data_IF_465730476924
#
_entry.id   IF_465730476924
#
_cell.length_a   1.000
_cell.length_b   1.000
_cell.length_c   1.000
_cell.angle_alpha   90.00
_cell.angle_beta   90.00
_cell.angle_gamma   90.00
#
_symmetry.space_group_name_H-M   'P 1'
#
loop_
_entity.id
_entity.type
_entity.pdbx_description
1 polymer ?
#
# COMPACT_ATOMS: atom_id res chain seq x y z
N UNK A 1 -3.26 -6.54 -18.79
CA UNK A 1 -3.82 -5.67 -17.77
C UNK A 1 -4.89 -4.32 -18.20
N UNK A 2 -5.02 -3.96 -19.42
CA UNK A 2 -5.82 -2.62 -19.53
C UNK A 2 -5.33 -1.50 -18.48
N UNK A 3 -4.22 -1.17 -18.96
CA UNK A 3 -3.16 -0.13 -18.16
C UNK A 3 -2.32 0.61 -18.89
N UNK A 4 -2.12 1.70 -18.99
CA UNK A 4 -0.17 2.59 -19.36
C UNK A 4 0.87 2.40 -18.92
N UNK A 5 -0.08 1.91 -17.63
CA UNK A 5 1.37 1.65 -16.69
C UNK A 5 1.59 0.02 -16.71
N UNK A 6 3.00 -0.36 -16.80
CA UNK A 6 3.73 -1.30 -17.27
C UNK A 6 3.69 -2.22 -16.06
N UNK A 7 3.06 -3.37 -17.04
CA UNK A 7 2.22 -4.81 -16.44
C UNK A 7 3.72 -5.32 -14.70
N UNK A 8 4.78 -5.16 -14.86
CA UNK A 8 5.94 -5.37 -13.95
C UNK A 8 5.75 -4.28 -12.52
N UNK A 9 5.56 -2.90 -13.38
CA UNK A 9 5.16 -2.04 -12.30
C UNK A 9 4.07 -2.00 -11.14
N UNK A 10 3.19 -2.82 -11.79
CA UNK A 10 1.75 -2.77 -10.56
C UNK A 10 2.18 -3.40 -9.32
N UNK A 11 1.80 -2.71 -8.45
CA UNK A 11 2.13 -2.75 -6.61
C UNK A 11 0.93 -4.17 -5.94
N UNK A 12 2.30 -4.87 -5.22
CA UNK A 12 1.81 -5.96 -4.63
C UNK A 12 2.17 -5.86 -3.40
N UNK A 13 1.46 -5.75 -1.98
CA UNK A 13 1.60 -5.30 -1.23
C UNK A 13 2.87 -4.07 -0.58
N UNK A 14 2.60 -3.07 -1.55
CA UNK A 14 3.64 -1.76 -1.23
C UNK A 14 4.57 -1.51 -1.99
N UNK A 15 4.98 -2.81 -3.19
CA UNK A 15 6.01 -2.68 -3.84
C UNK A 15 5.35 -3.02 -5.40
N UNK A 16 5.98 -2.97 -6.41
CA UNK A 16 5.85 -3.43 -7.84
C UNK A 16 6.62 -4.47 -8.05
N UNK A 17 6.01 -5.50 -8.70
CA UNK A 17 6.07 -7.04 -8.38
C UNK A 17 7.49 -7.37 -8.98
N UNK A 18 7.98 -6.24 -10.54
CA UNK A 18 9.44 -6.73 -10.93
C UNK A 18 10.58 -6.49 -9.18
N UNK A 19 9.97 -5.32 -8.47
CA UNK A 19 11.11 -5.57 -7.24
C UNK A 19 11.32 -6.75 -6.38
N UNK A 20 9.94 -7.35 -6.08
CA UNK A 20 10.20 -9.03 -5.66
C UNK A 20 10.91 -9.52 -6.46
N UNK A 21 10.93 -9.84 -7.90
CA UNK A 21 11.71 -10.34 -8.83
C UNK A 21 13.39 -10.13 -8.70
N UNK A 22 13.76 -8.78 -8.71
CA UNK A 22 15.05 -8.64 -8.95
C UNK A 22 15.62 -8.75 -7.47
N UNK A 23 14.56 -8.47 -6.05
CA UNK A 23 15.01 -8.62 -4.84
C UNK A 23 15.24 -10.32 -4.65
N UNK A 24 14.41 -10.92 -5.03
CA UNK A 24 14.84 -12.66 -5.39
C UNK A 24 16.31 -13.37 -6.29
N UNK A 25 16.65 -12.13 -7.35
CA UNK A 25 17.68 -12.78 -8.33
C UNK A 25 18.91 -12.23 -7.58
N UNK A 26 18.97 -11.42 -6.74
CA UNK A 26 19.90 -11.01 -5.57
C UNK A 26 20.74 -12.20 -4.81
N UNK A 27 19.63 -13.06 -4.44
CA UNK A 27 19.89 -14.85 -3.76
C UNK A 27 20.64 -15.53 -4.56
N UNK A 28 21.02 -15.54 -5.67
CA UNK A 28 22.19 -15.57 -6.99
C UNK A 28 23.38 -15.25 -6.41
N UNK A 29 23.61 -13.96 -5.46
CA UNK A 29 24.95 -13.04 -6.03
C UNK A 29 25.16 -12.92 -7.37
N UNK A 30 24.55 -12.31 -8.17
CA UNK A 30 25.15 -11.89 -9.29
C UNK A 30 25.85 -11.24 -9.63
N UNK A 31 27.05 -11.46 -10.22
CA UNK A 31 28.24 -10.41 -11.13
C UNK A 31 27.55 -9.50 -12.13
N UNK A 32 26.61 -9.80 -12.96
CA UNK A 32 26.06 -8.84 -13.78
C UNK A 32 24.33 -9.12 -13.28
N UNK A 33 23.02 -7.78 -13.58
CA UNK A 33 21.89 -8.40 -13.85
C UNK A 33 21.33 -7.27 -14.99
N UNK A 34 21.14 -7.70 -15.77
CA UNK A 34 20.26 -7.17 -17.00
C UNK A 34 19.03 -7.45 -16.93
N UNK A 35 18.23 -6.57 -17.28
CA UNK A 35 16.71 -6.31 -17.50
C UNK A 35 16.24 -6.59 -18.86
N UNK A 36 16.04 -7.05 -19.26
CA UNK A 36 15.19 -6.90 -20.64
C UNK A 36 14.15 -6.23 -20.51
N UNK A 37 13.23 -5.31 -21.71
CA UNK A 37 12.55 -4.58 -21.75
C UNK A 37 11.72 -3.98 -22.93
N UNK A 38 10.96 -3.91 -23.18
CA UNK A 38 10.23 -3.59 -24.33
C UNK A 38 9.38 -1.80 -24.19
N UNK A 39 9.52 -1.01 -25.14
CA UNK A 39 8.57 0.28 -25.59
C UNK A 39 8.37 0.87 -24.49
N UNK A 40 8.23 0.49 -23.34
CA UNK A 40 8.39 1.40 -21.72
C UNK A 40 9.56 0.97 -21.28
N UNK A 41 10.57 1.10 -21.92
CA UNK A 41 12.15 0.88 -21.02
C UNK A 41 12.07 1.79 -20.24
N UNK A 42 12.15 2.90 -20.36
CA UNK A 42 12.33 4.31 -19.89
C UNK A 42 11.83 4.83 -17.73
N UNK A 43 10.06 4.29 -18.54
CA UNK A 43 9.55 4.08 -17.30
C UNK A 43 10.08 3.17 -16.38
N UNK A 44 10.65 1.41 -16.90
CA UNK A 44 11.30 0.95 -15.93
C UNK A 44 12.21 1.02 -15.43
N UNK A 45 12.85 2.00 -15.93
CA UNK A 45 14.44 1.91 -15.63
C UNK A 45 14.17 3.15 -14.49
N UNK A 46 13.65 3.98 -14.32
CA UNK A 46 13.24 5.45 -13.74
C UNK A 46 12.60 4.76 -12.51
N UNK A 47 11.54 3.77 -12.59
CA UNK A 47 11.28 3.48 -11.40
C UNK A 47 12.23 1.97 -10.25
N UNK A 48 12.78 0.94 -11.34
CA UNK A 48 14.23 0.64 -10.65
C UNK A 48 15.25 1.57 -9.54
N UNK A 49 15.44 2.76 -10.63
CA UNK A 49 16.78 3.28 -10.24
C UNK A 49 16.87 3.85 -8.48
N UNK A 50 15.77 3.78 -8.24
CA UNK A 50 15.84 4.80 -6.31
C UNK A 50 15.89 3.49 -5.64
N UNK A 51 15.60 1.95 -5.74
CA UNK A 51 16.01 0.48 -4.91
C UNK A 51 17.30 0.36 -4.81
N UNK A 52 18.30 0.58 -5.10
CA UNK A 52 19.63 0.97 -4.74
C UNK A 52 20.37 -0.61 -5.21
N UNK A 53 20.03 -1.28 -6.34
CA UNK A 53 20.51 -2.65 -6.78
C UNK A 53 21.68 -2.61 -6.86
N UNK A 54 22.71 -3.72 -6.03
CA UNK A 54 23.97 -3.93 -6.39
C UNK A 54 23.84 -5.67 -7.07
N UNK A 55 24.84 -5.85 -8.14
CA UNK A 55 24.72 -4.42 -9.10
C UNK A 55 23.70 -3.67 -9.70
N UNK A 56 24.41 -2.87 -10.27
CA UNK A 56 23.18 -2.03 -11.11
C UNK A 56 22.84 -2.66 -12.03
N UNK A 57 21.13 -2.60 -12.56
CA UNK A 57 20.91 -3.42 -14.10
C UNK A 57 21.12 -2.90 -15.14
N UNK A 58 21.58 -3.59 -15.89
CA UNK A 58 21.83 -2.97 -17.30
C UNK A 58 20.60 -3.25 -18.01
N UNK A 59 19.86 -1.93 -18.54
CA UNK A 59 18.65 -2.39 -18.59
C UNK A 59 19.17 -2.62 -20.78
N UNK A 60 18.14 -3.84 -21.38
CA UNK A 60 18.61 -4.09 -22.34
C UNK A 60 16.78 -4.03 -23.16
N UNK A 61 16.86 -3.28 -24.67
CA UNK A 61 16.07 -3.04 -25.19
C UNK A 61 15.72 -4.11 -26.27
N UNK A 62 14.38 -4.69 -25.91
CA UNK A 62 13.78 -5.89 -27.02
C UNK A 62 12.90 -4.80 -28.12
N UNK A 63 13.63 -5.03 -28.99
CA UNK A 63 12.61 -3.81 -30.37
C UNK A 63 11.50 -4.60 -30.85
N UNK A 64 11.63 -5.87 -30.89
CA UNK A 64 10.76 -6.70 -31.55
C UNK A 64 10.36 -7.69 -30.86
N UNK A 65 8.86 -7.94 -30.20
CA UNK A 65 8.47 -8.91 -29.29
C UNK A 65 8.29 -10.48 -30.00
N UNK A 66 9.56 -11.02 -30.41
CA UNK A 66 9.96 -12.23 -30.84
C UNK A 66 9.28 -13.48 -30.11
N UNK A 67 9.34 -12.97 -28.83
CA UNK A 67 9.38 -14.10 -27.72
C UNK A 67 10.50 -14.32 -26.52
N UNK A 68 10.27 -15.17 -25.92
CA UNK A 68 11.09 -15.47 -24.42
C UNK A 68 12.67 -15.32 -25.08
N UNK A 69 13.00 -16.49 -25.97
CA UNK A 69 14.26 -16.90 -26.72
C UNK A 69 14.92 -16.08 -26.92
N UNK A 70 14.13 -14.98 -27.75
CA UNK A 70 14.76 -13.41 -28.08
C UNK A 70 14.49 -12.39 -27.29
N UNK A 71 14.12 -12.59 -26.13
CA UNK A 71 14.87 -11.56 -25.12
C UNK A 71 15.72 -11.76 -24.14
N UNK A 72 16.04 -13.17 -24.29
CA UNK A 72 17.02 -13.73 -23.70
C UNK A 72 18.62 -13.56 -24.52
N UNK A 73 18.27 -14.05 -25.66
CA UNK A 73 19.56 -13.36 -27.10
C UNK A 73 20.23 -12.11 -26.65
N UNK A 74 19.03 -11.01 -26.92
CA UNK A 74 19.38 -9.69 -26.64
C UNK A 74 20.17 -9.31 -25.73
N UNK A 75 20.07 -10.01 -24.49
CA UNK A 75 20.69 -9.47 -23.46
C UNK A 75 22.23 -10.11 -23.12
N UNK A 76 22.53 -11.13 -24.66
CA UNK A 76 24.02 -11.67 -24.33
C UNK A 76 25.07 -10.68 -24.17
N UNK A 77 25.02 -9.49 -24.34
CA UNK A 77 26.32 -8.86 -24.09
C UNK A 77 26.47 -7.91 -22.92
N UNK A 78 24.89 -7.89 -22.39
CA UNK A 78 24.99 -7.45 -21.06
C UNK A 78 24.84 -8.21 -19.85
N UNK A 79 24.37 -9.60 -20.36
CA UNK A 79 25.62 -10.86 -19.55
C UNK A 79 27.09 -11.15 -18.97
N UNK A 80 27.36 -10.78 -20.74
CA UNK A 80 28.88 -10.97 -20.59
C UNK A 80 29.47 -12.18 -20.73
N UNK A 81 30.92 -12.84 -19.52
CA UNK A 81 31.36 -14.07 -19.41
C UNK A 81 31.40 -14.12 -18.40
N UNK A 82 30.10 -15.17 -17.70
CA UNK A 82 30.02 -15.89 -16.76
C UNK A 82 29.82 -17.18 -17.05
N UNK A 83 29.62 -17.92 -15.95
CA UNK A 83 29.46 -19.97 -15.84
C UNK A 83 27.74 -19.98 -15.89
N UNK A 84 27.25 -19.64 -15.27
CA UNK A 84 26.06 -19.51 -15.31
C UNK A 84 24.90 -18.45 -15.43
N UNK A 85 24.21 -18.77 -15.96
CA UNK A 85 23.28 -17.48 -16.27
C UNK A 85 21.68 -18.34 -15.65
N UNK A 86 21.12 -17.03 -14.33
CA UNK A 86 19.86 -17.04 -14.50
C UNK A 86 18.50 -16.09 -15.14
N UNK A 87 17.72 -16.89 -15.69
CA UNK A 87 16.65 -16.03 -16.07
C UNK A 87 15.38 -15.89 -15.48
N UNK A 88 14.83 -15.38 -15.41
CA UNK A 88 13.38 -14.90 -14.32
C UNK A 88 12.75 -13.87 -15.16
N UNK A 89 11.26 -14.36 -14.90
CA UNK A 89 10.27 -14.09 -15.64
C UNK A 89 10.33 -12.51 -14.69
N UNK A 90 9.69 -11.36 -15.64
CA UNK A 90 9.83 -10.06 -15.02
C UNK A 90 8.48 -9.90 -13.79
N UNK A 91 7.77 -11.00 -13.93
CA UNK A 91 5.89 -10.66 -13.43
C UNK A 91 5.75 -11.83 -12.51
N UNK A 92 6.65 -12.47 -12.23
CA UNK A 92 6.79 -13.60 -11.40
C UNK A 92 7.29 -13.51 -9.52
N UNK A 93 6.34 -12.61 -8.93
CA UNK A 93 6.74 -12.02 -7.82
C UNK A 93 7.38 -12.93 -6.51
N UNK A 94 6.23 -13.80 -7.04
CA UNK A 94 5.78 -15.23 -5.51
C UNK A 94 7.68 -16.04 -5.81
N UNK A 95 8.30 -16.02 -6.50
CA UNK A 95 9.25 -16.56 -6.48
C UNK A 95 10.64 -15.82 -5.36
N UNK A 96 10.70 -16.62 -4.68
CA UNK A 96 11.46 -16.12 -3.43
C UNK A 96 13.11 -16.51 -3.37
N UNK A 97 13.95 -15.65 -2.94
CA UNK A 97 15.64 -15.84 -3.11
C UNK A 97 15.87 -16.69 -2.39
N UNK A 98 15.38 -17.63 -1.88
CA UNK A 98 15.45 -19.65 -1.31
C UNK A 98 14.92 -20.30 -2.37
N UNK A 99 14.09 -19.96 -3.25
CA UNK A 99 13.78 -21.12 -4.25
C UNK A 99 15.01 -20.65 -5.32
N UNK A 100 15.28 -19.46 -5.84
CA UNK A 100 16.60 -19.38 -6.24
C UNK A 100 17.68 -19.90 -5.85
N UNK A 101 18.22 -20.18 -4.89
CA UNK A 101 18.93 -20.40 -4.59
C UNK A 101 19.15 -22.47 -4.62
N UNK A 102 17.73 -22.88 -4.33
CA UNK A 102 17.59 -24.32 -4.40
C UNK A 102 17.54 -24.51 -5.91
N UNK A 103 17.11 -23.52 -6.51
CA UNK A 103 17.52 -24.30 -8.43
C UNK A 103 19.25 -23.85 -8.60
N UNK A 104 19.81 -22.96 -8.10
CA UNK A 104 21.36 -22.95 -8.34
C UNK A 104 21.89 -23.90 -7.43
N UNK A 105 21.20 -24.35 -6.34
CA UNK A 105 22.07 -25.88 -5.55
C UNK A 105 22.12 -26.96 -6.55
N UNK A 106 20.72 -26.98 -7.02
CA UNK A 106 20.32 -28.44 -7.73
C UNK A 106 21.24 -28.01 -9.60
N UNK A 107 21.10 -27.17 -9.81
CA UNK A 107 21.97 -26.61 -11.39
C UNK A 107 23.32 -27.51 -11.11
N UNK A 108 24.30 -26.78 -10.05
CA UNK A 108 25.52 -27.47 -9.77
C UNK A 108 25.82 -28.29 -9.09
N UNK A 109 24.97 -29.05 -8.28
CA UNK A 109 25.24 -30.56 -7.95
C UNK A 109 24.87 -31.33 -9.17
N UNK A 110 23.97 -31.34 -9.59
CA UNK A 110 23.74 -32.08 -11.27
C UNK A 110 24.61 -31.87 -12.08
N UNK A 111 25.46 -30.59 -12.34
CA UNK A 111 26.00 -29.99 -13.66
C UNK A 111 25.29 -30.18 -14.44
N UNK A 112 24.36 -29.62 -14.87
CA UNK A 112 22.97 -29.99 -16.04
C UNK A 112 23.50 -28.70 -16.41
N UNK A 113 23.20 -28.55 -18.15
CA UNK A 113 23.51 -27.79 -19.13
C UNK A 113 22.22 -26.21 -18.74
N UNK A 114 21.08 -27.00 -18.48
CA UNK A 114 19.49 -26.56 -17.58
C UNK A 114 19.54 -27.10 -16.91
N UNK A 115 18.94 -26.14 -15.66
CA UNK A 115 17.76 -26.65 -14.70
C UNK A 115 16.52 -25.56 -14.60
N UNK A 116 15.56 -25.90 -14.44
CA UNK A 116 14.31 -25.32 -14.21
C UNK A 116 13.54 -25.30 -13.32
N UNK A 117 12.90 -24.62 -12.74
CA UNK A 117 12.07 -24.20 -11.59
C UNK A 117 10.67 -24.49 -11.95
N UNK A 118 10.23 -25.66 -10.93
CA UNK A 118 8.51 -25.98 -11.23
C UNK A 118 8.21 -25.83 -9.89
N UNK A 119 6.61 -26.09 -10.37
CA UNK A 119 5.61 -25.72 -9.44
C UNK A 119 4.33 -26.52 -9.86
N UNK A 120 3.52 -27.15 -8.73
CA UNK A 120 2.43 -27.93 -8.49
C UNK A 120 1.07 -26.83 -9.02
N UNK A 121 0.35 -26.64 -9.31
CA UNK A 121 -0.76 -25.99 -9.56
C UNK A 121 -1.74 -26.55 -9.40
N UNK A 122 -2.79 -26.25 -8.76
CA UNK A 122 -4.35 -26.80 -9.08
C UNK A 122 -5.13 -26.90 -10.03
N UNK A 123 -4.61 -25.77 -10.50
CA UNK A 123 -5.26 -25.29 -12.65
C UNK A 123 -4.35 -24.57 -12.77
N UNK A 124 -3.47 -25.40 -13.36
CA UNK A 124 -2.13 -25.37 -14.32
C UNK A 124 -2.35 -24.67 -15.72
N UNK A 125 -3.93 -24.29 -16.40
CA UNK A 125 -4.23 -23.35 -17.43
C UNK A 125 -3.43 -22.27 -18.10
N UNK A 126 -2.89 -22.29 -19.21
CA UNK A 126 -1.72 -21.41 -19.37
C UNK A 126 -0.15 -21.08 -19.16
N UNK A 127 0.17 -22.45 -18.75
CA UNK A 127 1.47 -22.77 -18.52
C UNK A 127 2.08 -24.07 -19.23
N UNK A 128 3.06 -24.28 -19.02
CA UNK A 128 3.96 -24.86 -20.22
C UNK A 128 3.84 -26.75 -19.24
N UNK A 129 3.72 -27.55 -19.38
CA UNK A 129 3.76 -28.40 -18.54
C UNK A 129 5.01 -29.44 -18.34
N UNK A 130 5.45 -30.06 -17.63
CA UNK A 130 6.38 -30.38 -17.07
C UNK A 130 6.09 -31.62 -17.39
N UNK A 131 6.56 -32.60 -18.16
CA UNK A 131 6.79 -34.23 -18.20
C UNK A 131 8.01 -35.03 -17.98
N UNK A 132 7.48 -36.00 -17.18
CA UNK A 132 8.67 -37.06 -16.16
C UNK A 132 8.18 -38.20 -17.09
N UNK A 133 9.61 -38.89 -16.46
CA UNK A 133 9.81 -40.48 -16.78
C UNK A 133 10.30 -40.52 -15.32
N UNK A 134 9.58 -41.09 -14.35
CA UNK A 134 9.99 -41.03 -12.57
C UNK A 134 10.22 -39.56 -12.55
N UNK A 135 11.91 -39.58 -11.94
CA UNK A 135 12.01 -38.14 -11.59
C UNK A 135 13.21 -37.62 -12.48
N UNK A 136 13.17 -37.98 -13.49
CA UNK A 136 13.92 -37.55 -14.62
C UNK A 136 13.01 -36.19 -15.41
N UNK A 137 13.45 -34.85 -15.58
CA UNK A 137 13.03 -33.95 -16.76
C UNK A 137 12.72 -34.87 -17.88
N UNK A 138 11.58 -35.06 -18.84
CA UNK A 138 11.92 -35.55 -20.22
C UNK A 138 11.60 -34.22 -21.09
N UNK A 139 10.45 -33.65 -20.97
CA UNK A 139 10.08 -32.42 -21.93
C UNK A 139 9.53 -31.49 -21.17
N UNK A 140 9.22 -30.29 -22.19
CA UNK A 140 8.50 -29.53 -21.46
C UNK A 140 7.32 -29.28 -22.97
N UNK A 141 6.08 -29.06 -22.24
CA UNK A 141 4.62 -29.26 -23.34
C UNK A 141 4.09 -27.98 -23.30
N UNK A 142 4.22 -26.77 -24.20
CA UNK A 142 2.99 -25.55 -24.29
C UNK A 142 2.28 -25.91 -24.17
N UNK A 143 0.88 -25.32 -23.70
CA UNK A 143 -0.47 -24.75 -23.20
C UNK A 143 -1.15 -25.78 -24.71
N UNK A 144 -0.78 -25.06 -25.28
CA UNK A 144 -1.69 -25.40 -26.83
C UNK A 144 -2.01 -26.96 -27.35
N UNK A 145 -0.11 -27.40 -26.79
CA UNK A 145 -0.38 -29.04 -27.25
C UNK A 145 -0.51 -30.09 -26.17
N UNK A 146 -0.19 -29.32 -24.60
CA UNK A 146 -1.49 -29.94 -24.32
C UNK A 146 -2.73 -30.22 -23.67
N UNK A 147 -3.45 -29.19 -24.36
CA UNK A 147 -4.97 -29.14 -24.30
C UNK A 147 -5.29 -30.57 -25.63
N UNK A 148 -4.14 -30.36 -26.24
CA UNK A 148 -4.43 -31.73 -27.66
C UNK A 148 -3.96 -33.23 -26.90
N UNK A 149 -3.70 -33.66 -25.59
CA UNK A 149 -3.41 -34.85 -25.31
C UNK A 149 -3.69 -34.52 -23.52
N UNK A 150 -4.68 -35.41 -23.56
CA UNK A 150 -5.62 -35.74 -22.06
C UNK A 150 -4.59 -36.15 -21.27
N UNK A 151 -3.48 -36.81 -21.29
CA UNK A 151 -2.52 -37.26 -20.23
C UNK A 151 -1.43 -35.85 -19.84
N UNK A 152 -1.46 -35.78 -21.08
CA UNK A 152 -0.57 -34.37 -20.98
C UNK A 152 -1.69 -33.23 -20.09
N UNK A 153 -2.05 -32.93 -20.23
CA UNK A 153 -3.37 -31.94 -19.87
C UNK A 153 -3.49 -32.10 -18.60
N UNK A 154 -3.66 -33.62 -18.02
CA UNK A 154 -3.82 -33.87 -16.45
C UNK A 154 -2.38 -33.31 -15.88
N UNK A 155 -1.25 -33.49 -16.27
CA UNK A 155 0.00 -32.72 -16.14
C UNK A 155 -0.54 -31.32 -14.66
N UNK A 156 -0.04 -31.89 -13.54
CA UNK A 156 -0.17 -30.26 -12.58
C UNK A 156 1.27 -29.22 -12.23
N UNK A 157 2.01 -30.41 -13.09
CA UNK A 157 3.43 -29.61 -12.29
C UNK A 157 3.97 -28.97 -14.07
N UNK A 158 3.88 -27.36 -13.68
CA UNK A 158 4.32 -26.51 -14.77
C UNK A 158 5.66 -25.55 -14.51
N UNK A 159 6.35 -25.07 -15.46
CA UNK A 159 7.44 -24.66 -15.75
C UNK A 159 7.04 -22.83 -14.72
N UNK A 160 8.13 -22.63 -14.13
CA UNK A 160 7.34 -21.20 -13.61
C UNK A 160 8.52 -19.91 -14.57
N UNK A 161 8.98 -20.49 -15.10
CA UNK A 161 9.98 -19.62 -16.64
C UNK A 161 11.04 -18.78 -15.84
N UNK A 162 11.60 -19.67 -14.89
CA UNK A 162 12.79 -19.59 -14.22
C UNK A 162 13.77 -20.66 -14.09
N UNK A 163 15.14 -19.87 -14.62
CA UNK A 163 16.02 -21.42 -15.40
C UNK A 163 17.24 -20.86 -14.79
N UNK A 164 17.96 -21.60 -14.89
CA UNK A 164 19.17 -21.40 -14.53
C UNK A 164 20.09 -22.24 -15.60
N UNK A 165 20.76 -21.80 -16.48
CA UNK A 165 21.38 -22.65 -17.72
C UNK A 165 23.25 -22.08 -17.66
N UNK A 166 24.05 -23.12 -18.02
CA UNK A 166 24.98 -22.56 -17.81
C UNK A 166 25.35 -22.08 -19.80
N UNK A 167 26.00 -20.65 -19.20
CA UNK A 167 26.11 -19.66 -20.54
C UNK A 167 26.17 -20.32 -22.13
N UNK A 168 27.66 -21.10 -22.11
CA UNK A 168 27.37 -21.44 -23.18
C UNK A 168 26.92 -22.14 -23.79
N UNK A 169 26.47 -22.94 -23.15
CA UNK A 169 25.14 -23.74 -23.49
C UNK A 169 23.92 -22.97 -24.14
N UNK A 170 23.09 -21.96 -22.66
CA UNK A 170 22.05 -21.30 -23.41
C UNK A 170 22.34 -20.77 -24.78
N UNK A 171 23.56 -19.53 -25.19
CA UNK A 171 23.76 -19.09 -26.08
C UNK A 171 24.33 -19.80 -27.23
N UNK A 172 24.44 -21.21 -27.43
CA UNK A 172 24.63 -21.98 -28.58
C UNK A 172 23.58 -22.36 -28.92
N UNK A 173 22.43 -22.58 -28.21
CA UNK A 173 21.47 -23.20 -28.13
C UNK A 173 20.40 -22.03 -28.45
N UNK A 174 20.24 -21.32 -28.30
CA UNK A 174 19.34 -19.65 -28.34
C UNK A 174 18.79 -19.52 -30.57
N UNK A 175 20.23 -19.89 -30.95
CA UNK A 175 20.13 -19.40 -32.23
C UNK A 175 19.53 -20.41 -32.87
N UNK A 176 19.16 -21.48 -32.44
CA UNK A 176 18.73 -22.79 -33.13
C UNK A 176 17.18 -22.80 -32.21
N UNK A 177 16.30 -22.12 -31.78
CA UNK A 177 15.45 -21.95 -31.60
C UNK A 177 14.20 -21.33 -32.83
N UNK A 178 13.54 -22.74 -33.06
CA UNK A 178 12.81 -22.20 -33.94
C UNK A 178 11.59 -21.17 -33.86
N UNK A 179 10.68 -20.40 -34.79
CA UNK A 179 9.10 -19.85 -34.44
C UNK A 179 8.47 -21.29 -33.97
N UNK A 180 7.80 -21.02 -33.32
CA UNK A 180 6.35 -21.33 -32.87
C UNK A 180 5.35 -21.36 -33.78
N UNK A 181 4.99 -22.29 -34.54
CA UNK A 181 3.57 -22.13 -35.44
C UNK A 181 2.74 -21.56 -35.44
N UNK A 182 1.82 -20.97 -34.39
CA UNK A 182 1.04 -20.43 -33.90
C UNK A 182 0.85 -19.20 -33.69
N UNK A 183 2.05 -18.71 -32.64
CA UNK A 183 2.11 -17.53 -31.67
C UNK A 183 2.98 -17.01 -32.83
N UNK A 184 4.09 -17.83 -33.81
CA UNK A 184 5.32 -16.68 -34.21
C UNK A 184 6.54 -16.41 -33.65
N UNK A 185 6.24 -16.65 -32.03
CA UNK A 185 7.10 -16.01 -31.13
C UNK A 185 8.54 -17.68 -30.70
N UNK A 186 9.22 -17.20 -30.39
CA UNK A 186 11.11 -18.21 -30.31
C UNK A 186 10.04 -18.21 -28.49
N UNK A 187 10.36 -19.21 -28.49
CA UNK A 187 9.81 -19.55 -26.52
C UNK A 187 10.97 -20.23 -26.16
N UNK A 188 11.52 -19.67 -24.90
CA UNK A 188 13.08 -20.29 -24.24
C UNK A 188 13.09 -21.72 -23.57
N UNK A 189 11.70 -21.99 -23.57
CA UNK A 189 11.79 -23.75 -23.03
C UNK A 189 11.91 -24.88 -23.99
N UNK A 190 12.21 -24.39 -25.44
CA UNK A 190 12.53 -25.04 -26.82
C UNK A 190 13.99 -24.90 -26.32
N UNK A 191 14.65 -24.13 -26.12
CA UNK A 191 16.36 -24.95 -25.75
C UNK A 191 16.36 -26.03 -25.25
N UNK A 192 15.96 -26.44 -24.45
CA UNK A 192 15.51 -27.78 -22.66
C UNK A 192 15.53 -28.44 -23.91
N UNK A 193 14.76 -28.54 -24.94
CA UNK A 193 14.60 -29.48 -26.68
C UNK A 193 15.94 -29.89 -27.33
N UNK A 194 16.30 -28.76 -27.45
CA UNK A 194 17.62 -28.44 -28.22
C UNK A 194 19.02 -29.59 -27.38
N UNK A 195 18.87 -28.66 -26.24
CA UNK A 195 19.97 -29.37 -25.04
C UNK A 195 19.74 -31.11 -24.90
N UNK A 196 18.62 -31.47 -24.77
CA UNK A 196 18.20 -33.03 -24.74
C UNK A 196 18.86 -33.33 -26.01
N UNK A 197 18.10 -33.04 -27.05
CA UNK A 197 18.76 -33.24 -28.51
C UNK A 197 20.48 -33.81 -28.70
N UNK A 198 21.37 -32.72 -28.19
CA UNK A 198 22.84 -32.85 -27.91
C UNK A 198 23.13 -33.96 -26.27
N UNK A 199 22.23 -34.74 -26.41
CA UNK A 199 22.49 -35.14 -24.40
C UNK A 199 23.09 -34.39 -23.60
N UNK A 200 22.74 -32.82 -24.00
CA UNK A 200 23.03 -32.72 -22.38
C UNK A 200 22.32 -32.56 -21.19
N UNK A 201 22.64 -32.74 -19.95
CA UNK A 201 21.90 -32.90 -18.50
C UNK A 201 20.75 -31.89 -18.39
N UNK A 202 19.92 -32.13 -18.49
CA UNK A 202 18.76 -31.10 -18.01
C UNK A 202 18.04 -31.72 -16.81
N UNK A 203 18.22 -30.92 -15.19
CA UNK A 203 17.32 -30.91 -14.40
C UNK A 203 16.26 -30.09 -14.27
N UNK A 204 15.70 -30.32 -13.00
CA UNK A 204 14.69 -29.89 -12.28
C UNK A 204 14.57 -29.47 -10.71
N UNK A 205 13.75 -28.10 -10.49
CA UNK A 205 13.91 -28.04 -8.83
C UNK A 205 12.72 -27.32 -8.50
N UNK A 206 11.78 -28.36 -7.57
CA UNK A 206 10.45 -28.29 -7.53
C UNK A 206 10.10 -27.72 -6.02
N UNK A 207 9.45 -26.12 -6.55
CA UNK A 207 9.00 -25.32 -5.39
C UNK A 207 7.34 -25.62 -5.16
N UNK A 208 7.09 -25.04 -3.92
CA UNK A 208 6.12 -24.53 -3.41
C UNK A 208 5.48 -23.05 -3.76
N UNK A 209 4.58 -22.47 -4.43
CA UNK A 209 4.25 -21.58 -4.85
C UNK A 209 3.36 -20.70 -3.88
N UNK A 210 2.20 -21.68 -3.37
CA UNK A 210 0.91 -21.19 -2.95
C UNK A 210 -0.04 -21.41 -3.72
N UNK A 211 -0.04 -22.16 -4.90
CA UNK A 211 -0.83 -22.23 -6.13
C UNK A 211 -1.18 -20.69 -7.28
N UNK A 212 -0.12 -19.49 -7.28
CA UNK A 212 0.12 -18.79 -7.38
C UNK A 212 1.12 -18.59 -8.62
N UNK A 213 0.99 -17.88 -9.69
CA UNK A 213 2.24 -17.50 -10.48
C UNK A 213 1.82 -16.44 -10.83
N UNK A 214 2.78 -16.09 -12.14
CA UNK A 214 2.59 -14.32 -12.43
C UNK A 214 1.80 -13.67 -12.71
N UNK A 215 1.94 -12.27 -12.88
CA UNK A 215 0.98 -10.92 -13.19
C UNK A 215 0.34 -11.14 -14.17
N UNK A 216 -0.55 -11.57 -15.13
CA UNK A 216 -1.02 -11.32 -16.66
C UNK A 216 -2.20 -10.46 -16.40
N UNK A 217 -2.93 -10.70 -15.36
CA UNK A 217 -4.75 -9.99 -15.69
C UNK A 217 -4.84 -9.54 -13.86
N UNK A 218 -5.45 -8.82 -14.01
CA UNK A 218 -6.21 -7.92 -12.77
C UNK A 218 -6.56 -9.05 -11.71
N UNK A 219 -7.16 -10.23 -12.09
CA UNK A 219 -7.51 -11.10 -11.41
C UNK A 219 -6.40 -11.90 -10.94
N UNK A 220 -5.15 -12.40 -11.54
CA UNK A 220 -4.21 -13.11 -10.93
C UNK A 220 -3.03 -11.86 -10.43
N UNK A 221 -2.78 -10.69 -10.59
CA UNK A 221 -2.70 -9.81 -9.64
C UNK A 221 -3.30 -9.76 -8.22
N UNK A 222 -4.42 -9.86 -8.13
CA UNK A 222 -5.60 -10.39 -7.09
C UNK A 222 -5.17 -11.66 -5.90
N UNK A 223 -4.97 -12.30 -6.86
CA UNK A 223 -4.68 -13.71 -6.55
C UNK A 223 -3.07 -13.51 -5.64
N UNK A 224 -2.31 -13.24 -6.81
CA UNK A 224 -1.11 -12.74 -6.17
C UNK A 224 -0.54 -11.98 -4.94
N UNK A 225 -1.57 -10.73 -4.71
CA UNK A 225 -1.61 -10.18 -3.99
C UNK A 225 -2.01 -11.10 -2.44
N UNK A 226 -3.32 -11.25 -2.83
CA UNK A 226 -3.17 -12.29 -1.49
C UNK A 226 -2.51 -13.48 -0.57
N UNK A 227 -1.62 -14.10 -2.03
CA UNK A 227 -0.99 -15.20 -1.32
C UNK A 227 0.65 -14.34 -0.77
N UNK A 228 0.90 -13.29 -1.03
CA UNK A 228 2.01 -12.57 -1.01
C UNK A 228 1.66 -11.79 0.58
N UNK A 229 0.40 -11.16 1.08
CA UNK A 229 -0.43 -10.71 2.19
C UNK A 229 0.08 -11.91 3.34
N UNK A 230 -0.83 -13.15 2.59
CA UNK A 230 -0.90 -14.56 3.98
C UNK A 230 0.71 -14.28 4.50
N UNK A 231 1.87 -14.72 3.31
CA UNK A 231 2.94 -14.59 3.53
C UNK A 231 3.57 -13.71 4.67
N UNK A 232 3.34 -12.27 4.44
CA UNK A 232 3.73 -11.00 5.06
C UNK A 232 3.13 -10.98 6.22
N UNK A 233 1.64 -11.78 6.77
CA UNK A 233 1.37 -11.64 7.92
C UNK A 233 1.58 -13.08 8.75
N UNK A 234 2.09 -13.99 7.78
CA UNK A 234 2.29 -15.32 8.91
C UNK A 234 3.83 -14.93 8.79
N UNK A 235 4.82 -13.97 8.10
CA UNK A 235 5.92 -13.93 9.02
C UNK A 235 5.63 -12.81 10.26
N UNK A 236 4.96 -12.08 10.44
CA UNK A 236 4.58 -11.34 11.26
C UNK A 236 4.01 -11.89 12.60
N UNK A 237 3.31 -13.11 12.43
CA UNK A 237 2.43 -14.02 13.56
C UNK A 237 3.71 -14.56 14.03
N UNK A 238 4.56 -15.09 13.15
CA UNK A 238 5.89 -16.23 13.55
C UNK A 238 6.61 -15.35 14.55
N UNK A 239 6.74 -13.58 14.16
CA UNK A 239 7.32 -13.01 15.23
C UNK A 239 6.85 -12.71 16.35
N UNK A 240 5.73 -13.24 16.55
CA UNK A 240 4.58 -12.89 18.35
C UNK A 240 3.54 -11.62 17.70
N UNK A 241 3.22 -11.42 16.58
CA UNK A 241 2.28 -10.20 16.59
C UNK A 241 1.21 -11.28 16.31
N UNK A 242 -0.06 -10.99 16.98
CA UNK A 242 -1.36 -11.62 17.02
C UNK A 242 -2.37 -10.70 15.92
N UNK A 243 -2.91 -11.60 14.80
CA UNK A 243 -3.70 -10.73 14.06
C UNK A 243 -5.66 -11.38 14.44
N UNK A 244 -5.96 -10.47 14.89
CA UNK A 244 -7.42 -11.01 15.11
C UNK A 244 -7.89 -12.09 14.07
N UNK A 245 -7.89 -11.24 13.08
CA UNK A 245 -8.87 -11.48 11.18
C UNK A 245 -7.51 -11.61 10.44
N UNK A 246 -6.70 -12.30 10.58
CA UNK A 246 -5.74 -12.00 9.16
C UNK A 246 -6.55 -11.90 7.82
N UNK A 247 -7.86 -12.58 7.40
CA UNK A 247 -8.10 -12.32 6.41
C UNK A 247 -8.56 -11.03 5.49
N UNK A 248 -9.01 -9.89 6.51
CA UNK A 248 -9.21 -8.30 6.52
C UNK A 248 -8.37 -7.29 6.87
N UNK A 249 -6.60 -8.14 7.24
CA UNK A 249 -5.98 -7.43 7.55
C UNK A 249 -4.99 -6.90 6.34
N UNK A 250 -4.43 -5.65 5.89
CA UNK A 250 -3.89 -5.37 4.86
C UNK A 250 -2.32 -5.12 5.58
N UNK A 251 -1.35 -5.74 5.10
CA UNK A 251 -0.01 -5.24 5.63
C UNK A 251 1.37 -5.32 4.19
N UNK A 252 1.97 -4.35 4.49
CA UNK A 252 2.95 -4.05 3.27
C UNK A 252 3.92 -4.67 3.42
N UNK A 253 4.90 -5.08 2.54
CA UNK A 253 5.86 -5.56 2.78
C UNK A 253 7.32 -5.00 3.34
N UNK A 254 7.09 -3.25 3.46
CA UNK A 254 8.19 -3.00 4.26
C UNK A 254 7.65 -2.50 5.92
N UNK A 255 6.61 -3.05 6.21
CA UNK A 255 6.03 -2.70 7.51
C UNK A 255 6.65 -3.67 8.50
N UNK A 256 7.06 -2.86 9.83
CA UNK A 256 7.48 -3.90 10.98
C UNK A 256 6.56 -3.58 11.99
N UNK A 257 6.55 -4.74 12.70
CA UNK A 257 5.37 -4.51 13.52
C UNK A 257 6.21 -5.52 15.40
N UNK A 258 6.78 -5.31 16.09
CA UNK A 258 7.04 -5.58 17.45
C UNK A 258 5.99 -6.54 18.00
N UNK A 259 6.92 -7.35 18.55
CA UNK A 259 6.24 -8.60 19.41
C UNK A 259 4.90 -8.42 20.46
N UNK A 260 4.04 -9.03 21.20
CA UNK A 260 3.21 -8.94 21.33
C UNK A 260 2.14 -7.83 21.08
N UNK A 261 1.88 -7.09 20.03
CA UNK A 261 1.12 -6.31 19.30
C UNK A 261 0.28 -6.86 18.65
N UNK A 262 -1.29 -6.50 18.90
CA UNK A 262 -2.64 -7.30 18.38
C UNK A 262 -2.75 -6.10 17.42
N UNK A 263 -3.21 -6.78 15.70
CA UNK A 263 -3.63 -6.00 15.01
C UNK A 263 -5.44 -6.48 14.93
N UNK A 264 -6.02 -5.75 14.75
CA UNK A 264 -7.87 -5.96 15.10
C UNK A 264 -8.05 -5.93 13.54
N UNK A 265 -9.24 -6.21 13.01
CA UNK A 265 -10.01 -6.44 12.05
C UNK A 265 -9.70 -5.35 11.27
N UNK A 266 -9.99 -5.15 9.72
CA UNK A 266 -10.01 -4.45 8.66
C UNK A 266 -9.16 -3.40 8.60
N UNK A 267 -8.03 -3.71 9.71
CA UNK A 267 -6.72 -2.33 9.38
C UNK A 267 -5.80 -2.88 7.99
N UNK A 268 -4.94 -1.54 8.18
CA UNK A 268 -4.27 -1.37 6.63
C UNK A 268 -3.27 -0.76 7.23
N UNK A 269 -2.17 -1.59 6.90
CA UNK A 269 -0.44 -0.71 7.43
C UNK A 269 0.21 -0.92 6.06
N UNK A 270 0.26 0.28 6.14
CA UNK A 270 1.02 0.91 4.25
C UNK A 270 2.74 1.43 4.90
N UNK A 271 3.17 1.01 3.63
CA UNK A 271 4.62 1.95 3.50
C UNK A 271 5.64 1.56 3.86
N UNK A 272 6.25 2.61 4.91
CA UNK A 272 7.27 2.35 5.81
C UNK A 272 7.15 2.38 7.19
N UNK A 273 5.67 2.04 7.06
CA UNK A 273 5.10 1.86 8.97
C UNK A 273 5.54 1.19 9.60
N UNK A 274 6.05 1.76 10.97
CA UNK A 274 6.62 0.97 12.17
C UNK A 274 6.01 0.77 13.24
N UNK A 275 5.64 -0.37 14.10
CA UNK A 275 4.80 -0.68 14.88
C UNK A 275 5.69 -1.12 16.24
N UNK A 276 5.71 -0.66 17.30
CA UNK A 276 6.71 -1.15 18.22
C UNK A 276 6.00 -2.15 19.09
N UNK A 277 5.75 -2.67 19.87
CA UNK A 277 6.25 -3.74 20.69
C UNK A 277 4.65 -3.10 22.10
N UNK A 278 3.28 -4.54 21.98
CA UNK A 278 2.30 -4.20 23.35
C UNK A 278 1.11 -3.47 22.64
N UNK A 279 1.42 -3.07 21.16
CA UNK A 279 -0.01 -1.81 20.81
C UNK A 279 -0.83 -3.04 20.35
N UNK A 280 -1.92 -2.15 20.41
CA UNK A 280 -3.44 -2.49 19.99
C UNK A 280 -3.11 -1.77 18.18
N UNK A 281 -3.81 -2.14 17.47
CA UNK A 281 -4.07 -1.62 16.17
C UNK A 281 -5.30 -1.81 15.58
N UNK A 282 -6.07 -0.80 15.41
CA UNK A 282 -7.92 -1.43 14.96
C UNK A 282 -8.40 -1.17 15.82
N UNK A 283 -9.75 -1.67 15.05
CA UNK A 283 -10.15 -2.14 13.94
C UNK A 283 -10.38 -1.07 13.37
N UNK A 284 -10.74 -1.18 11.62
CA UNK A 284 -10.79 -0.24 10.68
C UNK A 284 -9.77 1.01 10.54
N UNK A 285 -8.85 0.21 10.99
CA UNK A 285 -7.20 1.72 10.76
C UNK A 285 -6.56 1.20 10.07
N UNK A 286 -6.18 2.63 9.49
CA UNK A 286 -5.64 2.69 7.90
C UNK A 286 -4.07 3.67 8.47
N UNK A 287 -2.80 3.06 8.54
CA UNK A 287 -1.79 3.88 8.87
C UNK A 287 -0.73 3.91 8.02
N UNK A 288 -0.28 4.86 7.34
CA UNK A 288 0.78 4.88 6.30
C UNK A 288 1.89 5.98 6.34
N UNK A 289 3.11 5.35 6.28
CA UNK A 289 4.86 6.16 6.20
C UNK A 289 4.77 6.64 7.84
N UNK A 290 3.80 5.92 8.59
CA UNK A 290 3.83 6.38 9.86
C UNK A 290 4.96 5.50 11.47
N UNK A 291 5.36 6.22 12.51
CA UNK A 291 6.24 5.16 13.65
C UNK A 291 5.07 5.34 14.87
N UNK A 292 4.67 4.51 15.45
CA UNK A 292 3.91 4.19 16.50
C UNK A 292 5.04 3.54 17.43
N UNK A 293 4.96 4.13 18.61
CA UNK A 293 5.89 3.43 19.66
C UNK A 293 4.92 2.62 20.72
N UNK A 294 6.35 1.86 21.56
CA UNK A 294 5.44 0.56 22.73
C UNK A 294 4.05 1.39 23.69
N UNK A 295 3.39 -0.28 23.41
CA UNK A 295 2.06 0.33 24.06
C UNK A 295 1.28 1.60 23.62
N UNK A 296 0.96 1.82 22.34
CA UNK A 296 0.04 2.94 21.76
C UNK A 296 -1.23 2.18 21.41
N UNK A 297 -2.18 2.87 21.74
CA UNK A 297 -3.61 2.44 21.28
C UNK A 297 -3.98 3.34 19.78
N UNK A 298 -4.40 2.52 18.80
CA UNK A 298 -5.27 3.48 17.91
C UNK A 298 -5.94 2.50 17.11
N UNK A 299 -7.12 3.02 17.55
CA UNK A 299 -8.59 2.63 16.89
C UNK A 299 -9.42 3.72 16.07
N UNK A 300 -10.07 2.97 14.87
CA UNK A 300 -11.01 3.15 13.88
C UNK A 300 -10.35 4.94 13.33
N UNK A 301 -8.80 4.77 12.97
CA UNK A 301 -8.29 6.43 12.85
C UNK A 301 -7.16 6.10 11.43
N UNK A 302 -7.36 7.07 10.76
CA UNK A 302 -6.24 7.40 9.79
C UNK A 302 -5.15 7.82 10.22
N UNK A 303 -4.33 7.78 9.80
CA UNK A 303 -2.58 8.36 10.10
C UNK A 303 -1.58 8.28 8.98
N UNK A 304 -1.09 9.54 8.94
CA UNK A 304 0.22 9.62 7.48
C UNK A 304 1.27 10.14 7.68
N UNK A 305 2.36 9.89 7.72
CA UNK A 305 3.42 10.62 8.12
C UNK A 305 3.48 11.23 9.27
N UNK A 306 2.98 10.65 10.84
CA UNK A 306 3.14 10.80 11.71
C UNK A 306 3.38 9.83 12.77
N UNK A 307 3.82 10.31 14.19
CA UNK A 307 4.74 9.82 15.08
C UNK A 307 3.92 9.83 16.34
N UNK A 308 3.92 8.79 16.86
CA UNK A 308 2.88 8.33 17.75
C UNK A 308 3.78 8.10 19.33
N UNK A 309 3.90 8.46 20.11
CA UNK A 309 4.98 8.19 21.47
C UNK A 309 4.29 7.22 22.15
N UNK A 310 5.45 6.39 22.98
CA UNK A 310 4.73 5.04 23.53
C UNK A 310 3.30 5.34 24.69
N UNK A 311 2.37 4.47 24.79
CA UNK A 311 1.17 4.48 25.37
C UNK A 311 0.34 5.73 25.01
N UNK A 312 0.47 6.39 23.94
CA UNK A 312 -0.68 7.08 23.61
C UNK A 312 -1.96 6.62 22.90
N UNK A 313 -2.73 7.32 23.04
CA UNK A 313 -4.00 6.85 22.47
C UNK A 313 -4.52 7.71 21.71
N UNK A 314 -5.23 7.12 20.26
CA UNK A 314 -5.27 7.86 18.74
C UNK A 314 -6.62 7.11 18.42
N UNK A 315 -7.84 7.99 18.12
CA UNK A 315 -9.34 7.39 18.21
C UNK A 315 -10.19 7.27 19.01
N UNK A 316 -11.59 6.60 19.00
CA UNK A 316 -11.82 6.54 17.72
C UNK A 316 -12.41 8.11 16.41
N UNK A 317 -11.88 8.10 15.47
CA UNK A 317 -12.34 8.50 14.15
C UNK A 317 -11.33 9.32 14.07
N UNK A 318 -10.15 9.58 14.66
CA UNK A 318 -8.55 10.51 14.44
C UNK A 318 -8.20 10.60 13.38
N UNK A 319 -8.18 11.69 12.77
CA UNK A 319 -6.98 11.98 11.62
C UNK A 319 -5.96 12.49 11.47
N UNK A 320 -4.40 12.08 11.43
CA UNK A 320 -3.50 12.66 11.74
C UNK A 320 -2.87 13.07 10.72
N UNK A 321 -2.32 14.11 9.77
CA UNK A 321 -1.47 14.72 8.45
C UNK A 321 -0.06 14.33 8.90
N UNK A 322 0.19 14.75 7.73
CA UNK A 322 1.67 14.82 7.79
C UNK A 322 2.63 16.08 8.77
N UNK A 323 3.36 15.12 9.39
CA UNK A 323 4.24 16.26 10.57
C UNK A 323 3.38 16.43 11.64
N UNK A 324 2.29 15.43 12.14
CA UNK A 324 1.91 15.13 13.64
C UNK A 324 3.23 14.57 14.37
N UNK A 325 3.02 14.64 15.40
CA UNK A 325 3.98 14.02 16.80
C UNK A 325 2.87 14.39 18.15
N UNK A 326 2.93 13.08 18.63
CA UNK A 326 1.76 12.83 19.70
C UNK A 326 2.77 12.20 20.58
N UNK A 327 3.03 13.32 21.77
CA UNK A 327 4.52 12.43 22.99
C UNK A 327 4.11 11.14 23.66
N UNK A 328 4.32 10.78 24.49
CA UNK A 328 4.43 9.46 25.46
C UNK A 328 2.89 10.19 26.15
N UNK A 329 1.53 9.32 26.20
CA UNK A 329 0.68 9.07 26.80
C UNK A 329 -0.06 10.16 26.47
N UNK A 330 0.09 10.89 25.25
CA UNK A 330 -0.45 11.81 24.70
C UNK A 330 -1.75 11.39 24.08
N UNK A 331 -2.85 12.38 24.27
CA UNK A 331 -4.31 11.65 23.45
C UNK A 331 -4.40 12.58 22.11
N UNK A 332 -5.13 12.15 21.16
CA UNK A 332 -5.86 12.37 19.87
C UNK A 332 -7.36 11.84 19.93
N UNK A 333 -8.41 12.38 20.65
CA UNK A 333 -9.91 11.36 20.72
C UNK A 333 -10.74 11.70 19.78
N UNK A 334 -11.74 11.27 19.83
CA UNK A 334 -12.76 11.26 19.13
C UNK A 334 -13.15 12.48 17.93
N UNK A 335 -12.85 12.65 16.70
CA UNK A 335 -13.14 13.22 15.83
C UNK A 335 -12.02 14.79 16.24
N UNK A 336 -10.91 14.01 16.23
CA UNK A 336 -9.65 15.06 16.27
C UNK A 336 -9.14 14.67 14.80
N UNK A 337 -9.04 16.10 14.32
CA UNK A 337 -7.88 16.35 13.39
C UNK A 337 -6.88 16.99 13.65
N UNK A 338 -5.49 16.26 12.97
CA UNK A 338 -3.91 17.17 13.84
C UNK A 338 -3.57 17.45 12.53
N UNK A 339 -2.38 18.22 12.59
CA UNK A 339 -1.59 18.38 11.35
C UNK A 339 -0.38 19.42 11.55
N UNK A 340 0.45 18.85 10.94
CA UNK A 340 1.93 19.64 11.28
C UNK A 340 2.43 20.22 12.51
N UNK A 341 2.06 19.47 13.50
CA UNK A 341 1.60 19.78 15.31
C UNK A 341 2.58 19.27 16.35
N UNK A 342 2.76 19.38 17.23
CA UNK A 342 3.40 18.84 18.36
C UNK A 342 2.19 18.35 19.48
N UNK A 343 1.85 17.67 20.06
CA UNK A 343 1.23 17.60 21.27
C UNK A 343 2.10 16.81 22.58
N UNK A 344 2.65 17.66 23.47
CA UNK A 344 3.16 17.48 24.43
C UNK A 344 2.60 15.99 25.52
N UNK A 345 3.52 15.70 26.41
CA UNK A 345 3.48 14.02 27.11
C UNK A 345 2.16 14.72 27.71
N UNK A 346 1.15 13.57 28.11
CA UNK A 346 0.02 13.35 28.97
C UNK A 346 -0.70 14.64 28.49
N UNK A 347 -0.32 15.32 27.14
CA UNK A 347 -1.35 16.03 27.24
C UNK A 347 -2.88 15.62 25.82
N UNK A 348 -3.95 16.23 26.33
CA UNK A 348 -5.16 15.68 25.44
C UNK A 348 -5.66 16.27 24.98
N UNK A 349 -6.03 16.33 23.51
CA UNK A 349 -7.20 16.95 22.95
C UNK A 349 -8.09 15.67 22.52
N UNK A 350 -9.17 15.75 22.99
CA UNK A 350 -9.79 14.23 23.31
C UNK A 350 -11.13 14.31 22.47
N UNK A 351 -11.60 15.71 21.86
CA UNK A 351 -13.14 15.36 20.94
C UNK A 351 -12.81 16.92 20.28
N UNK A 352 -13.86 16.68 18.79
CA UNK A 352 -14.29 17.10 18.00
C UNK A 352 -13.43 18.64 17.79
N UNK A 353 -11.87 18.18 17.65
CA UNK A 353 -10.73 19.76 17.92
C UNK A 353 -10.25 19.74 16.44
N UNK A 354 -9.80 21.02 15.97
CA UNK A 354 -8.36 20.79 14.57
C UNK A 354 -7.24 21.90 15.08
N UNK A 355 -6.27 20.59 14.85
CA UNK A 355 -5.01 21.82 15.61
C UNK A 355 -4.26 21.32 14.42
N UNK A 356 -4.18 22.49 13.81
CA UNK A 356 -2.86 22.72 12.82
C UNK A 356 -1.84 24.22 13.33
N UNK A 357 -0.58 23.30 13.03
CA UNK A 357 0.80 24.14 12.68
C UNK A 357 0.74 24.92 14.57
N UNK A 358 0.83 23.81 15.36
CA UNK A 358 0.65 23.78 16.54
C UNK A 358 1.60 23.69 17.57
N UNK A 359 2.52 23.77 18.73
CA UNK A 359 3.21 23.22 19.83
C UNK A 359 2.20 23.68 21.20
N UNK A 360 1.79 22.12 21.37
CA UNK A 360 1.04 21.91 22.46
C UNK A 360 2.36 21.46 23.79
N UNK A 361 2.65 22.32 24.79
CA UNK A 361 3.39 21.90 25.90
C UNK A 361 2.91 20.21 26.49
N UNK A 362 3.80 20.18 27.63
CA UNK A 362 3.52 18.85 28.52
C UNK A 362 1.86 19.23 29.41
N UNK A 363 1.05 18.03 29.62
CA UNK A 363 0.14 18.01 30.67
C UNK A 363 -1.06 19.11 30.27
N UNK A 364 -1.30 19.45 28.77
CA UNK A 364 -2.17 20.42 28.70
C UNK A 364 -3.41 19.64 28.29
N UNK A 365 -4.68 20.17 28.57
CA UNK A 365 -6.17 20.02 28.61
C UNK A 365 -6.57 21.15 27.07
N UNK A 366 -7.11 20.11 26.48
CA UNK A 366 -7.42 20.76 25.09
C UNK A 366 -9.29 20.74 25.29
N UNK A 367 -10.40 21.81 25.54
CA UNK A 367 -11.41 21.62 25.25
C UNK A 367 -12.39 20.67 23.91
N UNK A 368 -13.35 20.52 24.36
CA UNK A 368 -14.12 20.08 22.89
C UNK A 368 -14.21 21.68 21.49
N UNK A 369 -14.15 20.83 20.95
CA UNK A 369 -14.57 22.13 19.74
C UNK A 369 -13.25 23.11 19.53
N UNK A 370 -12.75 22.81 20.31
CA UNK A 370 -10.93 23.96 20.05
C UNK A 370 -10.60 23.95 18.53
N UNK A 371 -10.43 24.97 17.96
CA UNK A 371 -9.90 25.29 16.59
C UNK A 371 -8.26 26.37 16.89
N UNK A 372 -7.07 25.48 16.45
CA UNK A 372 -6.41 26.94 16.05
C UNK A 372 -6.66 27.47 14.64
N UNK A 373 -6.94 28.46 14.84
CA UNK A 373 -7.62 29.56 13.38
C UNK A 373 -5.96 29.87 12.74
N UNK A 374 -5.44 28.65 11.91
CA UNK A 374 -3.81 28.85 11.55
C UNK A 374 -3.62 29.35 10.16
N UNK A 375 -4.98 29.61 8.86
CA UNK A 375 -4.20 30.33 7.78
C UNK A 375 -4.95 31.59 7.81
N UNK A 376 -4.98 32.88 7.34
CA UNK A 376 -5.19 33.87 7.14
C UNK A 376 -5.93 34.14 5.70
N UNK A 377 -5.68 33.36 4.82
CA UNK A 377 -6.11 33.46 3.29
C UNK A 377 -4.94 33.52 2.87
N UNK A 378 -3.74 33.87 3.10
CA UNK A 378 -2.28 33.90 2.80
C UNK A 378 -1.30 33.01 2.84
N UNK A 379 -0.91 33.12 4.24
CA UNK A 379 -0.18 32.42 4.92
C UNK A 379 -0.60 31.22 6.07
N UNK A 380 0.39 30.66 6.85
CA UNK A 380 -0.03 30.01 7.83
C UNK A 380 0.48 30.30 9.39
N UNK A 381 0.40 30.59 10.08
CA UNK A 381 0.74 30.74 11.46
C UNK A 381 0.63 30.03 12.64
N UNK A 382 1.55 29.98 13.72
CA UNK A 382 1.88 29.14 14.50
C UNK A 382 0.95 29.37 15.74
N UNK A 383 0.42 28.35 16.31
CA UNK A 383 -0.08 28.37 18.00
C UNK A 383 0.82 27.52 19.12
N UNK A 384 1.44 28.34 19.96
CA UNK A 384 1.90 27.90 21.10
C UNK A 384 1.13 27.78 22.39
N UNK A 385 0.84 26.25 22.74
CA UNK A 385 0.39 26.16 24.64
C UNK A 385 0.99 25.76 25.25
N UNK A 386 1.49 26.37 26.30
CA UNK A 386 2.69 26.09 27.35
C UNK A 386 2.14 24.94 27.73
N UNK A 387 2.71 24.31 28.83
CA UNK A 387 2.59 23.08 29.41
C UNK A 387 1.91 23.17 30.73
N UNK A 388 0.45 23.07 31.01
CA UNK A 388 -0.30 22.88 32.20
C UNK A 388 -1.66 23.39 31.70
N UNK A 389 -1.72 24.10 30.34
CA UNK A 389 -2.38 24.60 30.46
C UNK A 389 -3.95 24.08 30.22
N UNK A 390 -5.35 24.54 30.44
CA UNK A 390 -6.52 24.30 30.33
C UNK A 390 -6.91 25.38 29.17
N UNK A 391 -7.53 25.06 28.03
CA UNK A 391 -7.93 25.23 26.79
C UNK A 391 -9.78 25.02 27.04
N UNK A 392 -10.62 25.64 27.29
CA UNK A 392 -12.32 26.12 27.26
C UNK A 392 -12.34 25.05 26.19
N UNK A 393 -13.61 24.15 25.81
CA UNK A 393 -13.84 23.83 24.75
C UNK A 393 -15.01 24.84 23.95
N UNK A 394 -14.96 24.89 22.80
CA UNK A 394 -15.05 25.98 21.77
C UNK A 394 -14.90 27.33 21.53
N UNK A 395 -13.10 27.04 21.75
CA UNK A 395 -12.17 28.15 21.64
C UNK A 395 -11.80 28.08 20.54
N UNK A 396 -11.90 29.55 19.97
CA UNK A 396 -11.00 29.40 18.63
C UNK A 396 -9.62 30.54 18.80
N UNK A 397 -8.54 29.51 18.81
CA UNK A 397 -6.60 30.46 18.72
C UNK A 397 -6.63 30.92 17.43
N UNK A 398 -6.88 32.12 17.22
CA UNK A 398 -6.43 32.57 15.70
C UNK A 398 -4.81 33.11 16.16
N UNK A 399 -4.13 32.52 15.25
CA UNK A 399 -2.98 32.49 15.17
C UNK A 399 -2.37 33.87 14.19
N UNK A 400 -0.91 34.44 14.52
CA UNK A 400 -0.62 33.38 15.50
C UNK A 400 -0.66 34.30 16.86
N UNK A 401 -0.79 33.02 17.99
CA UNK A 401 -1.05 33.46 19.48
C UNK A 401 -0.16 32.36 20.52
N UNK A 402 0.15 33.37 21.70
CA UNK A 402 0.74 32.02 22.46
C UNK A 402 -0.05 32.03 23.97
N UNK A 403 -0.06 30.69 24.71
CA UNK A 403 -1.03 30.40 25.47
C UNK A 403 0.05 30.14 26.87
N UNK A 404 -0.09 30.84 27.32
CA UNK A 404 1.28 30.64 28.56
C UNK A 404 1.13 29.14 29.64
N UNK A 405 2.19 29.17 30.03
CA UNK A 405 2.07 27.67 31.14
C UNK A 405 1.11 28.61 32.01
N UNK A 406 0.49 26.88 32.57
CA UNK A 406 -0.65 26.80 33.27
C UNK A 406 -1.85 28.19 33.01
N UNK A 407 -2.01 28.75 31.45
CA UNK A 407 -3.16 29.64 31.65
C UNK A 407 -4.35 28.55 31.27
N UNK A 408 -5.36 29.63 31.38
CA UNK A 408 -6.72 29.05 31.10
C UNK A 408 -7.27 30.13 29.77
N UNK A 409 -8.36 29.18 29.04
CA UNK A 409 -9.10 30.13 28.26
C UNK A 409 -11.00 29.87 28.75
N UNK A 410 -11.32 31.09 28.78
CA UNK A 410 -12.97 30.58 28.95
C UNK A 410 -13.68 29.90 27.36
N UNK A 411 -14.69 29.18 27.86
CA UNK A 411 -15.18 28.07 27.46
C UNK A 411 -15.87 29.40 26.31
N UNK A 412 -15.68 28.64 24.52
CA UNK A 412 -16.45 29.30 24.06
C UNK A 412 -15.58 31.27 23.50
N UNK A 413 -14.62 31.31 23.93
CA UNK A 413 -13.91 32.39 23.75
C UNK A 413 -13.16 32.31 22.22
N UNK A 414 -13.32 33.60 21.84
CA UNK A 414 -12.31 33.94 20.20
C UNK A 414 -10.85 34.39 21.18
N UNK A 415 -9.74 33.94 21.17
CA UNK A 415 -8.05 34.08 21.69
C UNK A 415 -7.52 34.54 20.52
N UNK A 416 -7.38 36.16 20.26
CA UNK A 416 -6.73 37.17 19.53
C UNK A 416 -5.43 37.54 19.83
N UNK A 417 -5.31 37.63 21.07
CA UNK A 417 -3.92 37.88 21.83
C UNK A 417 -3.24 36.82 22.66
N UNK A 418 -1.91 36.97 23.12
CA UNK A 418 -0.80 36.25 24.11
C UNK A 418 -1.80 36.42 25.38
N UNK A 419 -1.97 35.01 25.86
CA UNK A 419 -2.46 34.67 27.53
C UNK A 419 -1.18 34.62 27.78
N UNK A 420 -0.81 35.32 29.31
CA UNK A 420 0.03 35.71 29.89
C UNK A 420 -0.09 34.00 30.86
N UNK A 421 1.23 33.91 31.16
CA UNK A 421 1.12 32.09 32.41
C UNK A 421 0.36 32.75 33.58
N UNK A 422 -0.56 31.38 33.88
CA UNK A 422 -1.54 31.81 34.72
C UNK A 422 -2.38 32.68 34.45
N UNK A 423 -2.56 33.27 33.50
CA UNK A 423 -3.75 34.12 33.49
C UNK A 423 -5.58 33.29 32.79
N UNK A 424 -6.34 33.62 33.14
CA UNK A 424 -7.78 33.31 32.29
C UNK A 424 -7.95 34.17 31.15
N UNK A 425 -7.71 33.75 29.98
CA UNK A 425 -8.62 34.76 29.04
C UNK A 425 -9.77 34.62 28.29
N UNK A 426 -10.66 35.38 29.02
CA UNK A 426 -12.45 34.96 28.45
C UNK A 426 -12.59 36.25 27.41
N UNK A 427 -12.77 35.72 26.62
CA UNK A 427 -13.66 36.56 24.95
C UNK A 427 -15.17 36.42 24.89
N UNK A 428 -15.94 36.51 24.93
CA UNK A 428 -17.79 36.15 24.70
C UNK A 428 -18.42 37.28 25.43
N UNK A 429 -19.68 37.39 24.32
CA UNK A 429 -20.78 38.41 24.72
C UNK A 429 -21.50 37.72 26.68
N UNK A 430 -21.82 38.95 26.92
CA UNK A 430 -22.89 38.73 28.11
C UNK A 430 -24.15 37.70 27.66
N UNK A 431 -24.49 36.95 28.44
CA UNK A 431 -25.34 35.94 27.98
C UNK A 431 -26.92 37.16 28.22
N UNK A 432 -27.82 37.19 27.09
CA UNK A 432 -29.20 37.66 27.23
C UNK A 432 -30.21 36.91 26.89
N UNK A 433 -30.97 36.46 28.10
CA UNK A 433 -32.28 35.62 28.06
C UNK A 433 -33.61 36.45 27.96
N UNK A 434 -34.22 36.16 26.49
CA UNK A 434 -34.95 37.11 25.93
C UNK A 434 -36.71 36.06 26.21
N UNK A 435 -37.27 36.25 27.32
CA UNK A 435 -38.33 35.73 27.59
C UNK A 435 -40.03 35.75 26.80
N UNK A 436 -40.19 34.36 26.32
CA UNK A 436 -41.50 34.88 25.50
C UNK A 436 -41.05 34.35 23.81
N UNK A 437 -39.71 34.16 23.70
CA UNK A 437 -39.53 33.89 22.55
C UNK A 437 -39.71 32.89 21.55
N UNK A 438 -40.49 32.00 22.02
CA UNK A 438 -40.92 31.00 21.39
C UNK A 438 -42.41 31.17 21.03
N UNK A 439 -43.26 31.82 22.04
CA UNK A 439 -44.33 32.08 21.64
C UNK A 439 -44.54 33.09 20.57
N UNK A 440 -43.15 34.24 20.78
CA UNK A 440 -43.65 35.25 19.93
C UNK A 440 -43.12 34.75 18.23
N UNK A 441 -42.64 34.01 17.91
CA UNK A 441 -41.88 33.22 17.05
C UNK A 441 -43.14 32.29 16.60
N UNK A 442 -43.94 31.75 17.22
CA UNK A 442 -45.29 30.78 16.87
C UNK A 442 -46.31 31.56 16.37
N UNK A 443 -46.08 33.02 17.45
CA UNK A 443 -47.00 34.01 16.81
C UNK A 443 -46.86 34.09 15.22
N UNK A 444 -45.99 34.92 14.94
CA UNK A 444 -44.90 35.44 14.00
C UNK A 444 -45.54 34.03 12.60
N UNK A 445 -45.10 32.95 13.26
CA UNK A 445 -45.00 32.07 11.99
C UNK A 445 -46.94 32.07 11.69
N UNK A 446 -47.69 31.98 12.32
CA UNK A 446 -49.16 31.76 12.52
C UNK A 446 -49.64 32.80 11.74
N UNK A 447 -49.16 33.89 11.72
CA UNK A 447 -49.39 35.58 10.90
C UNK A 447 -49.06 35.29 9.17
N UNK A 448 -47.80 34.59 9.63
CA UNK A 448 -47.44 34.20 8.32
C UNK A 448 -48.10 33.34 7.19
N UNK A 449 -48.60 32.07 7.79
CA UNK A 449 -49.54 31.45 7.30
C UNK A 449 -51.05 31.78 6.87
N UNK A 450 -51.72 32.59 8.09
CA UNK A 450 -52.59 33.20 7.59
C UNK A 450 -52.78 34.52 6.79
N UNK A 451 -51.77 34.51 6.41
CA UNK A 451 -51.53 36.01 5.18
C UNK A 451 -51.13 35.21 3.90
N UNK A 452 -50.61 33.99 3.85
CA UNK A 452 -50.70 33.28 2.81
C UNK A 452 -51.67 32.13 2.48
N UNK A 453 -52.28 32.13 3.54
CA UNK A 453 -53.63 31.21 3.15
C UNK A 453 -54.57 32.30 2.82
N UNK A 454 -54.92 33.79 3.38
CA UNK A 454 -55.76 34.78 2.22
C UNK A 454 -55.13 34.95 0.93
N UNK A 455 -54.44 35.66 0.92
CA UNK A 455 -53.65 35.49 -0.56
C UNK A 455 -53.69 34.89 -1.44
N UNK A 456 -53.62 33.36 -1.42
CA UNK A 456 -54.28 32.06 -1.83
C UNK A 456 -55.53 32.40 -2.25
N UNK A 457 -56.34 32.34 -1.29
CA UNK A 457 -57.93 32.73 -1.28
C UNK A 457 -58.43 33.67 -2.25
N UNK A 458 -57.52 34.97 -2.43
CA UNK A 458 -58.32 36.00 -3.05
C UNK A 458 -57.48 35.62 -4.69
N UNK A 459 -56.78 35.17 -4.65
CA UNK A 459 -55.82 34.41 -6.39
C UNK A 459 -56.79 33.14 -6.21
N UNK A 460 -57.57 32.67 -5.97
CA UNK A 460 -59.22 31.80 -6.32
C UNK A 460 -60.11 32.33 -6.55
N UNK A 461 -60.36 33.76 -6.15
CA UNK A 461 -61.74 34.11 -6.49
C UNK A 461 -61.65 35.70 -7.66
N UNK A 462 -60.22 35.57 -8.26
CA UNK A 462 -60.50 36.39 -9.87
C UNK A 462 -61.57 35.88 -10.77
N UNK A 463 -62.38 36.69 -11.42
CA UNK A 463 -63.00 35.98 -12.16
C UNK A 463 -62.13 35.71 -13.69
N UNK A 464 -62.54 34.26 -14.24
CA UNK A 464 -62.05 34.63 -15.18
C UNK A 464 -63.07 35.38 -16.26
N UNK A 465 -62.19 36.34 -16.63
CA UNK A 465 -62.46 37.41 -17.68
C UNK A 465 -62.98 36.27 -19.57
N UNK A 466 -64.44 36.31 -19.35
CA UNK A 466 -64.77 36.01 -20.41
C UNK A 466 -64.18 36.57 -21.97
N UNK A 467 -63.63 35.94 -23.00
CA UNK A 467 -63.32 35.91 -23.88
C UNK A 467 -64.42 35.92 -24.66
N UNK A 468 -65.51 36.43 -25.27
CA UNK A 468 -66.50 36.76 -26.25
C UNK A 468 -65.84 37.25 -27.47
N UNK A 469 -66.26 36.21 -28.41
CA UNK A 469 -65.65 36.60 -29.75
C UNK A 469 -66.12 37.63 -30.60
N UNK A 470 -65.93 38.51 -31.25
CA UNK A 470 -65.83 39.15 -32.51
C UNK A 470 -65.00 39.34 -33.21
#
# INVERSE_FOLDING_TARGET
MKSERPKVLHEICGRPALWYVLKAARAARPTTLAVVVHGAGDQVAEAVRPWGLEPSPTFVEQRELLGTANAVAVAEYAVGRVDDVLVMAGDDPLVTGEHVRELLSVHRRTKAAATILTASLEDPTGYARVVREGHRLVDLVGEDAAEADPEIRSIREVSTLVYAFRRDDLYRALPLVGRDDRSGEHYLFHVLRILKEKAERLSAARIDLGGGMGVNSRSSMARVSRIMRERIIGAHMAGGVTFVDPATAYVDVDVRIGPDTTILPASSLEGSTRIGSGCTIGPATRIRDSVIEDEAEVTFSVLRESRIGPRATIGPYASLRPGTVILEGGKAGTFVEIKASRVGKGSKVPHLSYVGDATIGDEVNVGAGTVTVNYDGFAKHPTVIGDQAHIGSDTMLVAPVKVGKKAWTGAGSVITKDVPAGALAVERGEQRNVPGYDERKRAARAGKDRKQAAGKRSRKRAPRGGRDSG
#
